data_IF_907957026618
#
_entry.id   IF_907957026618
#
_cell.length_a   1.000
_cell.length_b   1.000
_cell.length_c   1.000
_cell.angle_alpha   90.00
_cell.angle_beta   90.00
_cell.angle_gamma   90.00
#
_symmetry.space_group_name_H-M   'P 1'
#
loop_
_entity.id
_entity.type
_entity.pdbx_description
1 polymer ?
#
# COMPACT_ATOMS: atom_id res chain seq x y z
N UNK A 1 25.42 25.28 70.02
CA UNK A 1 25.41 23.79 70.30
C UNK A 1 23.70 23.15 69.42
N UNK A 2 24.37 22.61 68.66
CA UNK A 2 23.27 21.32 68.18
C UNK A 2 23.59 19.86 67.92
N UNK A 3 23.45 19.36 69.08
CA UNK A 3 23.63 17.70 69.24
C UNK A 3 22.92 17.32 67.92
N UNK A 4 23.65 16.21 67.25
CA UNK A 4 23.28 15.67 66.26
C UNK A 4 23.07 14.30 67.20
N UNK A 5 21.84 13.54 66.78
CA UNK A 5 21.60 12.64 67.66
C UNK A 5 21.58 10.78 66.75
N UNK A 6 22.42 10.55 67.13
CA UNK A 6 22.73 9.07 66.56
C UNK A 6 21.51 8.05 66.30
N UNK A 7 21.48 8.15 64.70
CA UNK A 7 20.21 7.76 64.45
C UNK A 7 20.21 5.98 64.81
N UNK A 8 19.28 5.32 65.30
CA UNK A 8 18.94 4.41 66.43
C UNK A 8 18.09 3.49 65.50
N UNK A 9 17.80 3.44 64.26
CA UNK A 9 17.17 2.49 63.77
C UNK A 9 18.14 1.64 62.09
N UNK A 10 19.41 1.52 62.08
CA UNK A 10 20.09 0.62 60.83
C UNK A 10 19.72 -0.44 60.99
N UNK A 11 19.76 -1.37 62.51
CA UNK A 11 19.20 -2.66 62.01
C UNK A 11 18.29 -3.09 61.97
N UNK A 12 17.17 -2.60 62.56
CA UNK A 12 15.55 -2.50 62.10
C UNK A 12 15.57 -2.11 60.90
N UNK A 13 15.63 -1.10 59.91
CA UNK A 13 15.52 -1.23 58.56
C UNK A 13 15.99 -2.11 57.90
N UNK A 14 16.99 -2.77 58.09
CA UNK A 14 18.02 -4.15 57.43
C UNK A 14 17.14 -5.36 57.76
N UNK A 15 16.45 -5.36 59.24
CA UNK A 15 15.55 -6.50 59.23
C UNK A 15 14.14 -6.42 58.48
N UNK A 16 13.45 -5.48 58.37
CA UNK A 16 12.43 -5.17 57.76
C UNK A 16 13.16 -5.35 56.11
N UNK A 17 13.90 -4.42 55.67
CA UNK A 17 14.29 -4.94 54.13
C UNK A 17 14.71 -6.36 53.89
N UNK A 18 15.33 -7.25 54.99
CA UNK A 18 15.30 -8.78 54.82
C UNK A 18 14.31 -9.36 54.41
N UNK A 19 13.03 -8.93 55.71
CA UNK A 19 11.86 -9.80 55.52
C UNK A 19 11.05 -9.10 54.12
N UNK A 20 10.86 -8.29 53.39
CA UNK A 20 10.29 -8.29 52.45
C UNK A 20 11.44 -8.55 51.31
N UNK A 21 12.63 -8.89 51.35
CA UNK A 21 12.97 -9.75 49.82
C UNK A 21 12.89 -11.08 50.67
N UNK A 22 12.63 -11.44 51.86
CA UNK A 22 12.47 -12.99 51.51
C UNK A 22 10.86 -13.10 51.02
N UNK A 23 10.11 -12.26 50.99
CA UNK A 23 8.49 -12.78 51.11
C UNK A 23 8.66 -12.72 49.39
N UNK A 24 9.44 -11.02 48.61
CA UNK A 24 9.57 -11.32 47.35
C UNK A 24 10.09 -12.20 46.72
N UNK A 25 11.23 -13.42 47.61
CA UNK A 25 12.16 -14.27 46.82
C UNK A 25 10.48 -14.92 47.04
N UNK A 26 9.46 -15.25 48.29
CA UNK A 26 8.83 -16.49 48.12
C UNK A 26 7.77 -16.49 47.04
N UNK A 27 7.23 -14.95 46.83
CA UNK A 27 6.81 -14.74 45.38
C UNK A 27 7.10 -15.48 43.99
N UNK A 28 8.11 -14.83 44.06
CA UNK A 28 9.34 -15.01 42.44
C UNK A 28 9.01 -16.56 42.76
N UNK A 29 9.33 -17.25 43.32
CA UNK A 29 9.43 -18.97 43.32
C UNK A 29 8.31 -19.40 43.03
N UNK A 30 7.59 -18.97 43.55
CA UNK A 30 5.89 -19.31 43.32
C UNK A 30 5.42 -19.21 42.16
N UNK A 31 5.60 -17.69 41.77
CA UNK A 31 4.60 -17.42 40.14
C UNK A 31 6.23 -17.38 38.86
N UNK A 32 7.13 -17.95 39.16
CA UNK A 32 8.05 -18.27 38.13
C UNK A 32 7.48 -19.59 37.13
N UNK A 33 7.47 -20.98 38.36
CA UNK A 33 7.09 -21.85 37.63
C UNK A 33 5.36 -21.71 36.34
N UNK A 34 4.64 -20.80 37.20
CA UNK A 34 3.60 -20.51 36.34
C UNK A 34 3.79 -19.11 35.02
N UNK A 35 4.27 -18.37 35.42
CA UNK A 35 5.33 -17.79 34.35
C UNK A 35 5.68 -18.54 33.55
N UNK A 36 6.82 -19.51 33.51
CA UNK A 36 7.69 -19.99 32.94
C UNK A 36 6.55 -21.35 32.00
N UNK A 37 5.38 -21.69 32.54
CA UNK A 37 4.64 -22.53 31.97
C UNK A 37 3.78 -21.44 30.53
N UNK A 38 3.12 -20.95 30.88
CA UNK A 38 2.45 -19.19 30.63
C UNK A 38 3.78 -18.76 29.48
N UNK A 39 4.72 -18.39 29.42
CA UNK A 39 5.65 -18.14 28.78
C UNK A 39 5.87 -18.84 27.53
N UNK A 40 5.83 -20.07 27.87
CA UNK A 40 6.25 -21.27 26.60
C UNK A 40 7.62 -21.55 26.26
N UNK A 41 8.78 -20.82 26.91
CA UNK A 41 9.85 -20.87 26.33
C UNK A 41 10.83 -21.73 25.11
N UNK A 42 10.31 -22.70 25.39
CA UNK A 42 10.30 -24.21 24.39
C UNK A 42 10.07 -23.60 23.25
N UNK A 43 8.80 -22.61 22.71
CA UNK A 43 8.22 -22.31 21.32
C UNK A 43 8.82 -21.30 21.10
N UNK A 44 9.47 -20.37 21.79
CA UNK A 44 10.42 -19.44 21.50
C UNK A 44 11.74 -20.27 21.17
N UNK A 45 13.00 -20.73 22.09
CA UNK A 45 13.73 -21.67 21.55
C UNK A 45 13.39 -22.43 20.20
N UNK A 46 12.45 -22.67 19.93
CA UNK A 46 12.11 -23.94 18.89
C UNK A 46 12.28 -22.73 17.44
N UNK A 47 11.30 -22.14 17.75
CA UNK A 47 11.34 -20.57 16.80
C UNK A 47 12.86 -20.41 16.15
N UNK A 48 13.47 -19.81 17.48
CA UNK A 48 15.17 -19.18 17.32
C UNK A 48 15.98 -20.32 16.59
N UNK A 49 16.02 -21.60 16.86
CA UNK A 49 16.36 -22.67 16.21
C UNK A 49 15.78 -22.96 14.97
N UNK A 50 15.04 -21.87 13.88
CA UNK A 50 14.58 -22.51 12.38
C UNK A 50 15.10 -21.19 11.58
N UNK A 51 15.93 -22.41 10.98
CA UNK A 51 16.76 -21.71 9.78
C UNK A 51 15.29 -21.55 8.54
N UNK A 52 15.16 -19.99 8.70
CA UNK A 52 14.13 -19.90 7.43
C UNK A 52 14.71 -19.67 5.94
N UNK A 53 15.77 -19.70 5.87
CA UNK A 53 16.16 -19.09 4.13
C UNK A 53 17.72 -19.78 3.98
N UNK A 54 18.21 -20.14 3.19
CA UNK A 54 19.54 -21.14 2.95
C UNK A 54 20.23 -20.48 1.52
N UNK A 55 21.47 -20.20 1.21
CA UNK A 55 21.93 -20.19 -0.06
C UNK A 55 21.31 -21.20 -0.37
N UNK A 56 21.00 -20.93 -1.97
CA UNK A 56 20.75 -21.74 -3.72
C UNK A 56 21.91 -22.59 -3.89
N UNK A 57 23.35 -21.87 -3.84
CA UNK A 57 24.55 -22.63 -3.85
C UNK A 57 25.22 -22.63 -2.44
N UNK A 58 25.59 -23.77 -1.51
CA UNK A 58 26.40 -23.99 -0.35
C UNK A 58 27.52 -23.34 -0.68
N UNK A 59 28.41 -22.15 0.25
CA UNK A 59 30.04 -22.11 -0.34
C UNK A 59 30.01 -20.99 -1.01
N UNK A 60 28.99 -20.03 -1.64
CA UNK A 60 28.94 -19.34 -2.65
C UNK A 60 28.39 -17.60 -1.59
N UNK A 61 29.07 -16.90 -1.11
CA UNK A 61 29.26 -15.39 -0.46
C UNK A 61 28.19 -14.91 -1.55
N UNK A 62 27.75 -14.49 -2.96
CA UNK A 62 27.08 -14.29 -3.69
C UNK A 62 25.79 -14.82 -3.84
N UNK A 63 25.40 -15.92 -3.54
CA UNK A 63 24.29 -16.82 -3.60
C UNK A 63 22.92 -16.63 -3.44
N UNK A 64 22.37 -16.31 -3.58
CA UNK A 64 20.87 -15.80 -3.21
C UNK A 64 20.17 -16.63 -2.39
N UNK A 65 19.60 -16.06 -1.04
CA UNK A 65 19.11 -16.57 0.14
C UNK A 65 17.58 -17.61 -0.53
N UNK A 66 17.27 -18.53 -0.39
CA UNK A 66 16.22 -19.47 -0.29
C UNK A 66 15.15 -19.96 0.44
N UNK A 67 13.92 -19.37 0.67
CA UNK A 67 12.98 -20.09 1.59
C UNK A 67 13.15 -21.81 1.61
N UNK A 68 12.98 -21.84 2.94
CA UNK A 68 13.12 -23.54 3.28
C UNK A 68 11.95 -23.84 2.92
N UNK A 69 11.36 -23.46 3.14
CA UNK A 69 10.12 -23.91 3.74
C UNK A 69 9.28 -23.31 2.94
N UNK A 70 8.81 -23.59 1.69
CA UNK A 70 8.09 -22.85 0.55
C UNK A 70 6.67 -23.51 0.62
N UNK A 71 5.24 -23.23 0.92
CA UNK A 71 4.59 -23.67 0.27
C UNK A 71 4.28 -23.71 -0.70
N UNK A 72 4.14 -24.57 -1.93
CA UNK A 72 4.17 -24.53 -3.36
C UNK A 72 2.28 -24.46 -3.22
N UNK A 73 1.93 -23.35 -3.94
CA UNK A 73 0.65 -23.23 -4.29
C UNK A 73 0.56 -23.88 -5.55
N UNK A 74 -0.07 -25.39 -5.80
CA UNK A 74 -0.36 -26.47 -6.68
C UNK A 74 -0.53 -25.66 -7.73
N UNK A 75 -2.22 -25.40 -7.62
CA UNK A 75 -2.63 -24.56 -8.82
C UNK A 75 -1.58 -23.34 -9.69
N UNK A 76 -0.58 -22.80 -9.02
CA UNK A 76 0.64 -21.47 -9.69
C UNK A 76 1.94 -22.24 -10.06
N UNK A 77 1.99 -23.31 -10.06
CA UNK A 77 2.93 -24.16 -10.71
C UNK A 77 3.66 -23.97 -11.74
N UNK A 78 4.63 -23.69 -12.18
CA UNK A 78 4.84 -23.29 -13.73
C UNK A 78 4.87 -21.97 -14.34
N UNK A 79 4.32 -21.10 -13.44
CA UNK A 79 3.89 -19.67 -13.76
C UNK A 79 5.51 -18.71 -13.84
N UNK A 80 5.45 -18.24 -14.52
CA UNK A 80 6.97 -17.49 -14.83
C UNK A 80 6.78 -15.85 -14.79
N UNK A 81 5.80 -15.42 -15.05
CA UNK A 81 5.54 -13.79 -15.33
C UNK A 81 4.17 -13.71 -13.81
N UNK A 82 4.42 -11.92 -13.63
CA UNK A 82 3.59 -11.49 -12.98
C UNK A 82 2.31 -11.50 -13.61
N UNK A 83 2.03 -10.87 -14.62
CA UNK A 83 0.82 -11.53 -15.71
C UNK A 83 0.16 -12.49 -15.76
N UNK A 84 0.90 -13.77 -15.85
CA UNK A 84 0.26 -14.82 -16.12
C UNK A 84 0.03 -15.20 -14.78
N UNK A 85 0.48 -14.80 -13.29
CA UNK A 85 0.11 -14.90 -12.01
C UNK A 85 -1.38 -14.53 -11.86
N UNK A 86 -1.47 -13.09 -12.18
CA UNK A 86 -2.72 -12.52 -12.11
C UNK A 86 -3.67 -13.28 -12.53
N UNK A 87 -3.52 -13.61 -14.12
CA UNK A 87 -4.37 -14.01 -15.09
C UNK A 87 -5.12 -15.47 -14.63
N UNK A 88 -4.03 -16.25 -14.40
CA UNK A 88 -4.16 -18.23 -13.49
C UNK A 88 -4.94 -17.95 -12.19
N UNK A 89 -5.15 -16.56 -10.98
CA UNK A 89 -5.55 -16.49 -9.88
C UNK A 89 -7.03 -15.92 -10.21
N UNK A 90 -7.29 -14.99 -11.43
CA UNK A 90 -8.60 -14.74 -11.99
C UNK A 90 -9.42 -15.66 -12.58
N UNK A 91 -8.75 -16.88 -13.40
CA UNK A 91 -9.30 -17.79 -13.95
C UNK A 91 -10.04 -19.03 -12.46
N UNK A 92 -9.10 -18.85 -11.44
CA UNK A 92 -9.75 -19.87 -10.89
C UNK A 92 -10.29 -19.12 -9.44
N UNK A 93 -10.63 -18.15 -9.62
CA UNK A 93 -11.53 -17.12 -8.59
C UNK A 93 -12.36 -16.15 -9.17
N UNK A 94 -12.43 -16.42 -10.11
CA UNK A 94 -13.46 -15.54 -11.21
C UNK A 94 -14.16 -14.50 -10.19
N UNK A 95 -15.54 -15.23 -9.50
CA UNK A 95 -16.76 -15.04 -8.81
C UNK A 95 -16.34 -14.37 -7.44
N UNK A 96 -15.58 -14.67 -7.14
CA UNK A 96 -14.88 -14.41 -5.69
C UNK A 96 -14.56 -12.91 -5.12
N UNK A 97 -14.68 -12.30 -4.22
CA UNK A 97 -14.83 -10.92 -4.03
C UNK A 97 -12.79 -10.70 -4.15
N UNK A 98 -12.45 -9.77 -4.94
CA UNK A 98 -10.99 -9.56 -5.11
C UNK A 98 -10.46 -8.30 -4.47
N UNK A 99 -10.81 -7.23 -4.48
CA UNK A 99 -10.86 -6.12 -4.27
C UNK A 99 -12.02 -5.42 -3.43
N UNK A 100 -11.86 -4.71 -2.57
CA UNK A 100 -12.80 -3.79 -1.45
C UNK A 100 -12.58 -2.25 -1.35
N UNK A 101 -13.41 -1.23 -1.71
CA UNK A 101 -13.57 -0.09 -2.27
C UNK A 101 -14.45 0.55 -1.15
N UNK A 102 -14.53 1.95 -0.19
CA UNK A 102 -14.96 2.40 0.36
C UNK A 102 -15.34 3.60 -0.17
N UNK A 103 -16.85 3.92 -0.62
CA UNK A 103 -16.95 5.36 -1.29
C UNK A 103 -16.93 6.53 0.19
N UNK A 104 -16.45 7.63 0.04
CA UNK A 104 -16.63 8.88 0.42
C UNK A 104 -17.71 9.05 0.24
N UNK A 105 -18.57 9.19 1.65
CA UNK A 105 -19.93 9.78 2.09
C UNK A 105 -19.76 11.41 1.98
N UNK A 106 -18.89 11.88 2.77
CA UNK A 106 -18.67 13.22 2.72
C UNK A 106 -17.46 13.47 3.80
N UNK A 107 -17.38 14.76 4.65
CA UNK A 107 -16.11 15.41 5.72
C UNK A 107 -16.85 16.04 6.58
N UNK A 108 -16.24 15.51 7.57
CA UNK A 108 -16.60 16.08 9.21
C UNK A 108 -15.46 16.95 9.23
N UNK A 109 -15.63 17.85 9.37
CA UNK A 109 -14.62 18.70 10.01
C UNK A 109 -14.66 19.10 11.53
N UNK A 110 -14.04 18.33 12.73
CA UNK A 110 -13.76 18.35 14.12
C UNK A 110 -13.19 19.53 14.38
N UNK A 111 -13.40 20.26 15.07
CA UNK A 111 -12.50 21.35 15.66
C UNK A 111 -11.80 21.05 17.15
N UNK A 112 -10.73 20.43 17.37
CA UNK A 112 -10.27 20.48 18.60
C UNK A 112 -10.07 21.51 19.42
N UNK A 113 -10.60 21.82 20.80
CA UNK A 113 -10.02 22.97 21.54
C UNK A 113 -8.68 23.25 21.21
N UNK A 114 -7.97 22.67 21.08
CA UNK A 114 -6.81 23.05 20.50
C UNK A 114 -6.66 24.51 19.06
N UNK A 115 -8.07 24.61 18.79
CA UNK A 115 -8.07 25.38 16.99
C UNK A 115 -7.79 24.76 16.09
N UNK A 116 -7.10 23.61 15.72
CA UNK A 116 -6.44 22.26 14.78
C UNK A 116 -8.55 22.19 14.44
N UNK A 117 -8.32 22.21 12.79
CA UNK A 117 -9.46 21.64 12.04
C UNK A 117 -8.85 20.13 11.86
N UNK A 118 -9.55 19.02 12.10
CA UNK A 118 -9.16 17.55 11.71
C UNK A 118 -10.23 17.38 10.33
N UNK A 119 -9.99 17.26 9.16
CA UNK A 119 -11.20 16.51 8.76
C UNK A 119 -10.75 15.57 8.74
N UNK A 120 -12.20 14.73 9.34
CA UNK A 120 -12.28 13.30 9.00
C UNK A 120 -13.21 12.78 7.59
N UNK A 121 -12.78 11.82 7.19
CA UNK A 121 -13.72 11.46 6.22
C UNK A 121 -14.48 10.75 6.85
N UNK A 122 -15.92 10.83 6.31
CA UNK A 122 -17.19 9.83 6.43
C UNK A 122 -17.04 8.98 5.20
N UNK A 123 -16.89 7.61 5.42
CA UNK A 123 -16.83 6.33 4.67
C UNK A 123 -17.73 5.72 4.78
N UNK A 124 -18.42 5.15 3.91
CA UNK A 124 -19.39 4.17 3.67
C UNK A 124 -19.01 2.87 3.42
N UNK A 125 -20.02 1.64 3.45
CA UNK A 125 -19.52 0.29 3.68
C UNK A 125 -18.76 -0.12 2.19
N UNK A 126 -18.34 -1.18 2.50
CA UNK A 126 -17.29 -1.87 1.68
C UNK A 126 -18.17 -2.04 0.42
N UNK A 127 -17.73 -1.67 -0.60
CA UNK A 127 -18.06 -2.30 -2.09
C UNK A 127 -17.37 -3.45 -2.87
N UNK A 128 -17.32 -4.57 -2.61
CA UNK A 128 -16.27 -5.42 -3.62
C UNK A 128 -16.71 -5.74 -4.53
N UNK A 129 -15.45 -6.27 -5.70
CA UNK A 129 -15.33 -6.42 -6.62
C UNK A 129 -14.72 -7.56 -6.86
N UNK A 130 -15.32 -8.62 -7.62
CA UNK A 130 -15.32 -9.89 -8.37
C UNK A 130 -13.87 -10.18 -8.58
N UNK A 131 -12.80 -10.97 -8.69
CA UNK A 131 -11.55 -11.20 -9.68
C UNK A 131 -12.38 -10.84 -11.31
N UNK A 132 -13.49 -11.16 -11.63
CA UNK A 132 -14.08 -11.00 -12.97
C UNK A 132 -14.12 -9.60 -13.10
N UNK A 133 -14.74 -8.69 -12.35
CA UNK A 133 -14.72 -7.59 -12.65
C UNK A 133 -13.42 -6.95 -12.42
N UNK A 134 -12.39 -7.05 -11.67
CA UNK A 134 -11.44 -6.94 -11.76
C UNK A 134 -10.68 -7.07 -12.59
N UNK A 135 -10.60 -7.93 -13.23
CA UNK A 135 -9.94 -8.26 -14.79
C UNK A 135 -10.34 -7.65 -16.03
N UNK A 136 -11.57 -7.29 -15.74
CA UNK A 136 -11.91 -6.14 -16.87
C UNK A 136 -11.67 -4.50 -16.59
N UNK A 137 -11.79 -4.20 -15.76
CA UNK A 137 -10.96 -2.91 -15.28
C UNK A 137 -9.66 -2.59 -15.61
N UNK A 138 -8.78 -3.85 -15.42
CA UNK A 138 -7.26 -4.04 -15.61
C UNK A 138 -7.33 -3.62 -17.10
N UNK A 139 -7.46 -4.60 -17.94
CA UNK A 139 -8.05 -4.71 -19.49
C UNK A 139 -8.50 -3.36 -20.30
N UNK A 140 -9.34 -2.57 -19.40
CA UNK A 140 -9.66 -1.65 -20.22
C UNK A 140 -8.77 0.10 -19.69
N UNK A 141 -7.94 -0.44 -18.31
CA UNK A 141 -6.48 0.40 -18.24
C UNK A 141 -5.89 0.41 -18.80
N UNK A 142 -5.34 -1.27 -19.26
CA UNK A 142 -4.13 -1.44 -20.41
C UNK A 142 -4.44 -0.86 -21.55
N UNK A 143 -5.43 -1.03 -22.01
CA UNK A 143 -5.98 -0.38 -23.42
C UNK A 143 -6.17 1.42 -23.37
N UNK A 144 -6.34 1.75 -21.98
CA UNK A 144 -6.64 3.22 -22.07
C UNK A 144 -4.78 3.62 -21.97
N UNK A 145 -4.09 3.00 -21.37
CA UNK A 145 -2.39 3.12 -21.25
C UNK A 145 -1.85 3.37 -22.64
N UNK A 146 -1.97 2.20 -23.11
CA UNK A 146 -1.58 2.13 -24.88
C UNK A 146 -2.44 3.00 -25.86
N UNK A 147 -3.76 3.68 -25.27
CA UNK A 147 -4.24 4.95 -26.09
C UNK A 147 -3.33 6.11 -25.84
N UNK A 148 -2.93 6.50 -24.45
CA UNK A 148 -2.22 7.27 -24.64
C UNK A 148 -0.44 7.17 -24.73
N UNK A 149 0.02 5.96 -25.03
CA UNK A 149 1.13 5.91 -25.48
C UNK A 149 2.17 5.21 -24.85
N UNK A 150 1.62 4.48 -23.81
CA UNK A 150 2.63 3.67 -23.17
C UNK A 150 2.77 2.42 -23.80
N UNK A 151 3.86 2.26 -24.13
CA UNK A 151 4.64 1.11 -24.95
C UNK A 151 5.57 0.14 -24.08
N UNK A 152 5.99 -1.12 -24.43
CA UNK A 152 6.86 -2.07 -23.76
C UNK A 152 8.27 -1.08 -24.03
N UNK A 153 9.28 -1.07 -23.27
CA UNK A 153 10.13 -0.32 -22.88
C UNK A 153 10.46 1.10 -22.44
N UNK A 154 9.04 1.56 -22.39
CA UNK A 154 9.07 2.74 -21.83
C UNK A 154 8.75 2.78 -20.45
N UNK A 155 9.49 3.87 -19.60
CA UNK A 155 8.92 3.72 -17.89
C UNK A 155 7.93 4.11 -17.45
N UNK A 156 6.84 3.74 -16.66
CA UNK A 156 5.64 4.25 -16.27
C UNK A 156 5.49 5.06 -14.80
N UNK A 157 5.68 5.86 -14.20
CA UNK A 157 5.71 6.15 -13.15
C UNK A 157 4.58 6.52 -12.13
N UNK A 158 4.35 5.78 -11.01
CA UNK A 158 2.95 6.06 -10.49
C UNK A 158 2.90 6.68 -8.86
N UNK A 159 2.78 8.28 -8.45
CA UNK A 159 2.54 8.62 -7.39
C UNK A 159 1.32 8.97 -6.96
N UNK A 160 0.76 8.46 -6.35
CA UNK A 160 -0.80 8.11 -5.90
C UNK A 160 -0.80 7.41 -4.43
N UNK A 161 -1.40 7.77 -3.58
CA UNK A 161 -1.73 6.84 -2.52
C UNK A 161 -2.39 5.49 -2.71
N UNK A 162 -2.25 4.86 -1.41
CA UNK A 162 -2.70 3.27 -1.87
C UNK A 162 -4.13 3.24 -2.53
N UNK A 163 -4.64 3.11 -3.91
CA UNK A 163 -5.72 3.15 -4.61
C UNK A 163 -6.00 1.78 -5.24
N UNK A 164 -7.37 1.74 -5.61
CA UNK A 164 -7.86 0.69 -6.65
C UNK A 164 -7.35 0.89 -7.90
N UNK A 165 -7.26 2.64 -8.43
CA UNK A 165 -6.73 2.71 -9.72
C UNK A 165 -5.16 2.68 -9.69
N UNK A 166 -4.29 2.54 -8.23
CA UNK A 166 -2.86 2.53 -8.62
C UNK A 166 -3.06 0.78 -8.78
N UNK A 167 -3.65 -0.17 -7.84
CA UNK A 167 -3.59 -1.45 -7.98
C UNK A 167 -3.97 -1.89 -9.49
N UNK A 168 -4.62 -1.31 -9.84
CA UNK A 168 -5.64 -1.51 -12.10
C UNK A 168 -4.44 -1.15 -12.63
N UNK A 169 -3.35 -0.19 -11.96
CA UNK A 169 -2.61 0.61 -13.42
C UNK A 169 -1.36 -0.49 -12.94
N UNK A 170 -0.79 -0.61 -11.71
CA UNK A 170 -0.12 -1.40 -12.23
C UNK A 170 -0.17 -3.15 -13.09
N UNK A 171 -1.14 -3.42 -12.56
CA UNK A 171 -1.44 -4.82 -12.92
C UNK A 171 -1.66 -4.65 -14.49
N UNK A 172 -1.97 -3.73 -15.09
CA UNK A 172 -2.10 -3.06 -16.84
C UNK A 172 -1.00 -3.31 -17.28
N UNK A 173 0.48 -1.99 -16.76
CA UNK A 173 1.65 -2.56 -16.77
C UNK A 173 2.15 -3.88 -16.78
N UNK A 174 2.21 -4.66 -16.21
CA UNK A 174 2.58 -5.90 -15.99
C UNK A 174 1.62 -6.64 -17.38
N UNK A 175 0.69 -6.72 -17.51
CA UNK A 175 -0.31 -7.18 -18.65
C UNK A 175 0.57 -6.83 -19.70
N UNK A 176 1.22 -5.14 -20.24
CA UNK A 176 1.55 -4.72 -21.05
C UNK A 176 2.81 -4.88 -21.64
N UNK A 177 3.62 -5.36 -20.98
CA UNK A 177 5.03 -5.09 -20.67
C UNK A 177 5.24 -4.17 -20.67
N UNK A 178 4.82 -3.14 -19.52
CA UNK A 178 5.79 -1.79 -19.26
C UNK A 178 5.95 -1.63 -18.27
N UNK A 179 7.67 -1.28 -17.84
CA UNK A 179 7.99 -1.16 -16.80
C UNK A 179 7.41 0.20 -16.14
N UNK A 180 7.28 -0.43 -14.37
CA UNK A 180 6.84 0.30 -13.92
C UNK A 180 7.66 0.94 -12.74
N UNK A 181 7.33 1.92 -12.28
CA UNK A 181 7.86 2.63 -11.06
C UNK A 181 7.03 3.56 -10.01
N UNK A 182 7.40 3.20 -8.65
CA UNK A 182 6.66 3.43 -7.86
C UNK A 182 7.24 4.39 -7.01
N UNK A 183 6.57 5.39 -7.04
CA UNK A 183 7.18 7.16 -6.10
C UNK A 183 6.23 6.77 -5.05
N UNK A 184 6.69 7.20 -4.06
CA UNK A 184 6.00 7.42 -2.29
C UNK A 184 5.87 8.80 -2.63
N UNK A 185 4.37 9.06 -1.84
CA UNK A 185 3.39 10.46 -2.11
C UNK A 185 4.13 11.64 -0.77
N UNK A 186 4.96 11.15 0.34
CA UNK A 186 5.80 11.85 0.88
C UNK A 186 7.19 11.99 0.27
N UNK A 187 7.73 11.84 -0.76
CA UNK A 187 9.08 12.23 -1.28
C UNK A 187 8.72 13.99 -1.33
N UNK A 188 9.91 14.69 -1.34
CA UNK A 188 9.62 16.10 -1.83
C UNK A 188 9.62 16.38 -2.86
N UNK A 189 9.51 17.80 -3.55
CA UNK A 189 9.40 17.84 -5.29
C UNK A 189 10.56 18.22 -5.55
N UNK A 190 11.94 17.61 -5.09
CA UNK A 190 13.08 17.32 -5.91
C UNK A 190 13.37 15.77 -6.05
N UNK A 191 13.10 15.28 -4.93
CA UNK A 191 13.37 13.72 -4.97
C UNK A 191 11.82 13.47 -6.27
N UNK A 192 10.94 14.01 -6.38
CA UNK A 192 10.21 13.60 -7.40
C UNK A 192 10.93 13.90 -8.70
N UNK A 193 11.54 14.75 -8.96
CA UNK A 193 12.24 15.34 -9.62
C UNK A 193 13.19 14.10 -10.12
N UNK A 194 14.27 13.84 -9.24
CA UNK A 194 15.27 12.85 -9.38
C UNK A 194 14.77 11.80 -9.67
N UNK A 195 13.73 11.17 -9.43
CA UNK A 195 13.55 9.74 -9.02
C UNK A 195 13.01 9.43 -11.10
N UNK A 196 12.20 11.04 -11.84
CA UNK A 196 11.59 10.50 -12.51
C UNK A 196 12.94 10.96 -13.82
N UNK A 197 13.69 11.69 -13.32
CA UNK A 197 15.13 11.61 -13.90
C UNK A 197 15.80 10.45 -14.05
N UNK A 198 15.66 9.86 -13.31
CA UNK A 198 16.78 8.91 -12.87
C UNK A 198 16.61 7.26 -13.61
N UNK A 199 15.19 7.81 -13.60
CA UNK A 199 14.11 6.17 -14.48
C UNK A 199 14.16 6.82 -15.55
N UNK A 200 14.20 7.72 -16.18
CA UNK A 200 13.67 8.08 -17.48
C UNK A 200 12.26 8.02 -18.01
N UNK A 201 11.39 8.05 -16.57
CA UNK A 201 9.80 8.12 -16.69
C UNK A 201 9.53 8.91 -17.51
N UNK A 202 8.63 8.00 -18.61
CA UNK A 202 7.84 9.17 -19.54
C UNK A 202 6.48 9.52 -19.61
N UNK A 203 5.75 8.59 -19.01
CA UNK A 203 4.32 8.77 -18.30
C UNK A 203 4.56 8.81 -16.85
N UNK A 204 3.45 9.52 -16.35
CA UNK A 204 3.32 9.88 -15.10
C UNK A 204 1.89 9.26 -14.23
N UNK A 205 1.48 8.71 -13.24
CA UNK A 205 0.12 9.03 -13.28
C UNK A 205 -0.10 9.21 -11.57
N UNK A 206 -0.61 10.06 -11.48
CA UNK A 206 -1.14 10.86 -10.03
C UNK A 206 -2.29 11.18 -9.65
N UNK A 207 -2.79 11.28 -8.35
CA UNK A 207 -3.63 11.25 -7.71
C UNK A 207 -4.27 12.88 -8.18
N UNK A 208 -5.19 13.43 -7.94
CA UNK A 208 -5.65 15.05 -8.24
C UNK A 208 -4.94 16.04 -7.07
N UNK A 209 -4.93 15.09 -5.81
CA UNK A 209 -4.42 16.11 -4.98
C UNK A 209 -3.11 16.39 -5.16
N UNK A 210 -1.89 15.32 -5.57
CA UNK A 210 -1.22 15.49 -6.17
C UNK A 210 -0.32 16.58 -7.37
N UNK A 211 -1.24 16.22 -8.49
CA UNK A 211 -1.47 17.02 -9.68
C UNK A 211 -0.64 18.42 -9.62
N UNK A 212 -1.42 19.58 -8.72
CA UNK A 212 -0.44 20.68 -8.92
C UNK A 212 1.15 20.45 -8.47
N UNK A 213 1.29 19.43 -7.85
CA UNK A 213 2.57 19.78 -7.22
C UNK A 213 3.61 19.25 -8.23
N UNK A 214 3.24 18.21 -8.65
CA UNK A 214 3.96 17.71 -10.18
C UNK A 214 4.02 19.01 -10.81
N UNK A 215 2.74 19.50 -11.77
CA UNK A 215 3.08 20.70 -12.25
C UNK A 215 3.80 21.39 -12.09
N UNK A 216 4.19 21.87 -10.74
CA UNK A 216 4.99 23.16 -10.12
C UNK A 216 6.32 22.64 -10.72
N UNK A 217 6.41 21.41 -10.78
CA UNK A 217 8.17 20.98 -11.28
C UNK A 217 8.34 20.26 -12.58
N UNK A 218 7.44 20.51 -13.58
CA UNK A 218 7.27 19.86 -14.91
C UNK A 218 8.31 19.89 -15.54
N UNK A 219 8.41 21.33 -15.32
CA UNK A 219 9.72 21.60 -16.33
C UNK A 219 11.29 21.32 -15.97
N UNK A 220 11.09 20.61 -15.20
CA UNK A 220 12.66 20.24 -14.02
C UNK A 220 12.71 18.56 -14.90
N UNK A 221 11.49 17.72 -15.66
CA UNK A 221 11.45 17.04 -15.88
C UNK A 221 11.14 16.43 -17.51
N UNK A 222 12.35 16.75 -18.21
CA UNK A 222 12.58 16.95 -19.59
C UNK A 222 11.64 14.86 -20.64
N UNK A 223 12.16 13.53 -19.46
CA UNK A 223 11.51 12.69 -20.05
C UNK A 223 10.35 12.54 -19.92
N UNK A 224 9.62 13.72 -19.01
CA UNK A 224 8.35 13.20 -18.71
C UNK A 224 7.22 13.55 -19.90
N UNK A 225 6.22 13.11 -20.86
CA UNK A 225 5.65 13.83 -21.76
C UNK A 225 4.14 13.38 -21.37
N UNK A 226 3.27 12.86 -20.33
CA UNK A 226 1.95 12.70 -20.76
C UNK A 226 2.34 12.20 -18.99
N UNK A 227 0.77 12.91 -18.28
CA UNK A 227 0.92 12.70 -17.29
C UNK A 227 -0.98 12.43 -17.15
N UNK A 228 -1.29 11.47 -16.14
CA UNK A 228 -2.41 10.93 -15.79
C UNK A 228 -3.10 10.86 -14.67
N UNK A 229 -4.29 11.50 -14.68
CA UNK A 229 -4.77 12.10 -13.10
C UNK A 229 -6.10 10.96 -13.20
N UNK A 230 -5.59 10.67 -11.67
CA UNK A 230 -6.77 9.87 -10.92
C UNK A 230 -7.60 10.68 -10.28
N UNK A 231 -8.64 11.21 -10.56
CA UNK A 231 -9.89 11.87 -10.01
C UNK A 231 -9.99 11.56 -8.50
N UNK A 232 -10.91 12.67 -8.33
CA UNK A 232 -10.95 12.77 -6.17
C UNK A 232 -12.14 13.17 -6.25
N UNK A 233 -13.63 12.70 -5.36
CA UNK A 233 -14.92 13.24 -5.38
C UNK A 233 -14.93 14.83 -5.31
N UNK A 234 -13.64 15.56 -4.77
CA UNK A 234 -13.73 16.91 -4.69
C UNK A 234 -12.68 17.51 -5.65
N UNK A 235 -12.02 17.04 -6.56
CA UNK A 235 -11.74 17.45 -7.77
C UNK A 235 -12.50 18.36 -9.08
N UNK A 236 -12.23 19.51 -8.96
CA UNK A 236 -12.90 19.39 -10.24
C UNK A 236 -12.38 19.22 -11.58
N UNK A 237 -13.76 18.84 -12.63
CA UNK A 237 -13.08 18.82 -13.78
C UNK A 237 -11.92 19.05 -14.09
N UNK A 238 -11.09 18.85 -14.87
CA UNK A 238 -9.51 19.04 -15.39
C UNK A 238 -10.34 18.97 -16.97
N UNK A 239 -9.96 20.29 -17.14
CA UNK A 239 -10.41 20.68 -18.49
C UNK A 239 -9.01 20.22 -19.12
N UNK A 240 -8.96 19.43 -20.47
CA UNK A 240 -7.94 19.23 -21.14
C UNK A 240 -6.83 20.63 -21.44
N UNK A 241 -5.93 20.32 -20.86
CA UNK A 241 -4.54 21.51 -20.58
C UNK A 241 -4.10 21.11 -21.58
N UNK A 242 -3.78 21.86 -22.71
CA UNK A 242 -2.54 21.48 -24.06
C UNK A 242 -1.77 22.41 -23.83
N UNK A 243 -1.59 23.24 -23.11
CA UNK A 243 -0.98 24.99 -22.26
C UNK A 243 0.10 24.41 -22.10
N UNK A 244 1.11 23.05 -22.27
CA UNK A 244 2.09 22.77 -21.80
C UNK A 244 2.87 21.99 -22.61
N UNK A 245 4.39 21.23 -22.21
CA UNK A 245 4.63 20.32 -23.21
C UNK A 245 4.46 18.78 -22.76
N UNK A 246 3.59 18.53 -21.42
CA UNK A 246 3.11 17.55 -20.97
C UNK A 246 1.24 17.45 -20.96
N UNK A 247 0.92 16.21 -21.42
CA UNK A 247 -0.63 16.11 -21.84
C UNK A 247 -1.09 15.89 -20.27
N UNK A 248 -2.20 16.38 -20.18
CA UNK A 248 -3.03 15.90 -18.66
C UNK A 248 -4.44 15.12 -19.48
N UNK A 249 -4.46 13.93 -18.91
CA UNK A 249 -5.30 13.11 -19.42
C UNK A 249 -6.30 12.63 -18.03
N UNK A 250 -7.69 12.87 -18.25
CA UNK A 250 -7.99 11.88 -16.66
C UNK A 250 -8.03 10.60 -16.92
N UNK A 251 -7.73 9.99 -15.15
CA UNK A 251 -7.70 8.70 -15.28
C UNK A 251 -9.40 7.46 -15.63
N UNK A 252 -9.64 7.23 -16.35
CA UNK A 252 -10.67 6.65 -16.82
C UNK A 252 -11.17 5.30 -17.61
N UNK A 253 -11.66 4.08 -16.63
CA UNK A 253 -11.15 2.83 -16.94
C UNK A 253 -12.64 2.97 -18.00
N UNK A 254 -13.76 3.42 -17.82
CA UNK A 254 -14.57 3.66 -19.01
C UNK A 254 -14.57 4.77 -20.17
N UNK A 255 -13.64 5.42 -20.32
CA UNK A 255 -13.19 6.09 -21.48
C UNK A 255 -12.30 5.39 -22.60
N UNK A 256 -12.43 4.28 -22.53
CA UNK A 256 -11.13 4.03 -23.52
C UNK A 256 -12.07 3.21 -24.40
N UNK A 257 -13.46 2.96 -24.07
CA UNK A 257 -14.55 2.84 -24.78
C UNK A 257 -14.83 3.79 -25.60
N UNK A 258 -14.84 4.61 -24.95
CA UNK A 258 -15.59 6.28 -26.06
C UNK A 258 -14.42 6.50 -26.54
N UNK A 259 -12.97 6.68 -26.79
CA UNK A 259 -11.71 7.13 -27.12
C UNK A 259 -11.62 6.15 -28.61
N UNK A 260 -12.65 5.23 -28.98
CA UNK A 260 -12.59 4.35 -30.04
C UNK A 260 -14.08 4.51 -30.72
N UNK A 261 -15.13 4.85 -30.22
CA UNK A 261 -15.96 5.68 -31.06
C UNK A 261 -15.56 6.72 -31.68
N UNK A 262 -15.37 7.85 -30.89
CA UNK A 262 -14.97 8.98 -31.08
C UNK A 262 -13.96 9.37 -31.28
N UNK A 263 -13.51 9.98 -32.40
CA UNK A 263 -12.14 10.40 -32.64
C UNK A 263 -11.52 11.98 -31.58
N UNK A 264 -11.35 12.77 -31.70
CA UNK A 264 -10.35 13.53 -30.72
C UNK A 264 -11.07 14.86 -30.44
N UNK A 265 -12.38 14.80 -30.90
CA UNK A 265 -13.49 16.09 -30.62
C UNK A 265 -14.76 16.23 -29.88
N UNK A 266 -14.90 15.27 -29.52
CA UNK A 266 -16.51 15.94 -28.31
C UNK A 266 -16.34 14.99 -27.53
N UNK A 267 -16.07 15.03 -26.33
CA UNK A 267 -16.29 14.76 -24.79
C UNK A 267 -16.99 15.65 -23.90
N UNK A 268 -18.55 15.71 -24.38
CA UNK A 268 -18.73 17.29 -23.68
C UNK A 268 -20.10 16.79 -22.76
N UNK A 269 -20.65 15.06 -22.65
CA UNK A 269 -22.10 14.72 -22.42
C UNK A 269 -22.07 13.33 -21.73
N UNK A 270 -20.99 13.00 -20.60
CA UNK A 270 -20.88 11.41 -20.13
C UNK A 270 -20.86 12.06 -18.78
N UNK A 271 -22.18 11.07 -18.45
CA UNK A 271 -22.26 10.92 -16.78
C UNK A 271 -21.55 10.79 -15.50
N UNK A 272 -20.47 11.46 -15.07
CA UNK A 272 -19.16 11.54 -14.14
C UNK A 272 -20.18 11.29 -12.91
N UNK A 273 -18.99 9.94 -11.99
CA UNK A 273 -19.13 9.60 -10.93
C UNK A 273 -18.34 8.34 -10.70
N UNK A 274 -17.12 8.41 -10.21
CA UNK A 274 -16.24 7.36 -9.88
C UNK A 274 -15.40 8.18 -8.18
N UNK A 275 -15.59 8.04 -7.00
CA UNK A 275 -15.32 9.06 -5.64
C UNK A 275 -14.66 7.17 -5.01
N UNK A 276 -13.35 7.79 -4.61
CA UNK A 276 -12.88 6.89 -3.70
C UNK A 276 -11.55 7.01 -3.65
N UNK A 277 -11.23 7.21 -1.74
CA UNK A 277 -9.92 6.80 -1.53
C UNK A 277 -10.11 4.94 -0.92
N UNK A 278 -9.21 4.28 -1.31
CA UNK A 278 -8.69 3.10 -0.95
C UNK A 278 -8.22 2.71 -0.05
N UNK A 279 -8.28 1.31 0.84
CA UNK A 279 -7.52 0.54 1.55
C UNK A 279 -7.52 -0.84 0.47
N UNK A 280 -6.88 -1.19 0.32
CA UNK A 280 -6.50 -2.56 -0.38
C UNK A 280 -6.21 -3.45 0.47
N UNK A 281 -7.00 -4.55 0.49
CA UNK A 281 -6.77 -5.96 1.46
C UNK A 281 -6.40 -6.92 0.36
N UNK A 282 -5.31 -7.30 0.20
CA UNK A 282 -4.88 -8.83 -0.27
C UNK A 282 -4.81 -9.67 0.41
N UNK A 283 -5.97 -10.23 0.58
CA UNK A 283 -5.70 -11.75 1.67
C UNK A 283 -5.22 -13.14 0.77
N UNK A 284 -3.87 -13.45 1.26
CA UNK A 284 -3.54 -14.87 0.47
C UNK A 284 -4.44 -15.52 1.16
N UNK A 285 -4.52 -16.76 0.01
CA UNK A 285 -6.06 -18.14 0.15
C UNK A 285 -5.66 -18.60 1.55
N UNK A 286 -6.97 -18.52 2.48
CA UNK A 286 -7.48 -19.62 3.57
C UNK A 286 -7.68 -18.68 4.13
N UNK A 287 -7.29 -17.51 4.59
CA UNK A 287 -8.04 -16.21 5.59
C UNK A 287 -9.35 -15.46 5.21
N UNK A 288 -10.73 -16.07 5.86
CA UNK A 288 -11.80 -15.72 5.67
C UNK A 288 -11.47 -14.07 6.18
N UNK A 289 -12.28 -12.70 5.79
CA UNK A 289 -11.59 -11.68 6.00
C UNK A 289 -12.31 -11.40 7.95
N UNK A 290 -11.72 -10.88 8.95
CA UNK A 290 -11.89 -10.67 10.20
C UNK A 290 -13.57 -9.79 10.07
N UNK A 291 -14.86 -10.39 10.90
CA UNK A 291 -15.81 -9.78 11.20
C UNK A 291 -16.29 -8.93 10.96
N UNK A 292 -14.95 -7.61 11.61
CA UNK A 292 -15.07 -6.27 11.48
C UNK A 292 -15.12 -5.26 9.91
N UNK A 293 -14.14 -6.50 9.06
CA UNK A 293 -14.22 -6.27 7.62
C UNK A 293 -15.66 -6.09 6.75
N UNK A 294 -16.60 -6.67 7.66
CA UNK A 294 -17.86 -7.51 7.03
C UNK A 294 -18.96 -6.52 7.87
N UNK A 295 -18.46 -5.61 8.25
CA UNK A 295 -19.38 -4.23 8.83
C UNK A 295 -19.32 -2.79 8.64
#
# INVERSE_FOLDING_TARGET
MTSVTPSTHPTAVKVFMALVKVLLVVCDVITFPVYFVFQQPWVYWRRKSVCYAKPVVEGDPSSPYRRLRNKSIPSMEGVKTLDELARTAIRLYSERPAVGVRPVLGHNEERQPSGKVFRKLVLGEYEWKTYQEFDEQIDLTARGLHAVGARPGQNLAILAETRVEWLLTAQACFRTNVPLVTLYVTLTNDGIVSAINETEATHLVTSADLLPRVLSVANKMPSLTHIVCMENADSKPLEQTTEGPQAVMPWAPSDAMCLQQHGPQNISDAPWKCASKVVVYTYPEGLRPPAWVRS
#
